data_IF_286871304964
#
_entry.id   IF_286871304964
#
_cell.length_a   1.000
_cell.length_b   1.000
_cell.length_c   1.000
_cell.angle_alpha   90.00
_cell.angle_beta   90.00
_cell.angle_gamma   90.00
#
_symmetry.space_group_name_H-M   'P 1'
#
loop_
_entity.id
_entity.type
_entity.pdbx_description
1 polymer ?
#
# COMPACT_ATOMS: atom_id res chain seq x y z
N UNK A 1 3.06 -6.65 -17.51
CA UNK A 1 4.30 -7.47 -17.19
C UNK A 1 5.32 -7.09 -18.18
N UNK A 2 4.67 -7.57 -19.52
CA UNK A 2 5.19 -7.19 -20.24
C UNK A 2 5.79 -6.30 -20.99
N UNK A 3 4.45 -5.23 -21.19
CA UNK A 3 4.57 -4.19 -21.25
C UNK A 3 5.09 -3.30 -20.31
N UNK A 4 5.58 -3.31 -19.17
CA UNK A 4 6.27 -2.73 -17.97
C UNK A 4 7.33 -2.71 -18.48
N UNK A 5 8.19 -4.36 -19.03
CA UNK A 5 9.50 -4.40 -19.26
C UNK A 5 10.11 -3.96 -20.22
N UNK A 6 9.11 -4.03 -21.39
CA UNK A 6 9.24 -3.32 -22.58
C UNK A 6 9.66 -1.98 -22.58
N UNK A 7 8.74 -0.93 -21.30
CA UNK A 7 9.05 0.48 -21.06
C UNK A 7 10.32 0.56 -20.20
N UNK A 8 10.69 -0.39 -19.40
CA UNK A 8 11.80 -0.17 -18.95
C UNK A 8 12.88 -0.04 -19.80
N UNK A 9 13.36 -1.66 -20.38
CA UNK A 9 14.36 -1.50 -21.29
C UNK A 9 14.41 -0.20 -22.55
N UNK A 10 13.30 -0.19 -23.33
CA UNK A 10 13.48 1.23 -23.72
C UNK A 10 13.84 2.50 -23.14
N UNK A 11 13.32 2.88 -21.95
CA UNK A 11 14.45 3.57 -21.41
C UNK A 11 15.47 3.99 -20.73
N UNK A 12 15.81 2.46 -20.76
CA UNK A 12 17.43 2.15 -20.56
C UNK A 12 18.04 2.68 -21.75
N UNK A 13 17.92 2.32 -23.00
CA UNK A 13 18.14 2.09 -24.62
C UNK A 13 18.21 4.13 -24.55
N UNK A 14 17.10 4.80 -24.39
CA UNK A 14 17.31 6.12 -24.54
C UNK A 14 18.11 6.82 -23.64
N UNK A 15 18.30 6.61 -22.35
CA UNK A 15 19.32 7.22 -21.62
C UNK A 15 20.33 6.67 -22.18
N UNK A 16 21.26 5.85 -22.78
CA UNK A 16 21.88 4.84 -22.93
C UNK A 16 22.83 5.86 -24.32
N UNK A 17 22.08 6.33 -24.89
CA UNK A 17 22.05 7.07 -26.37
C UNK A 17 23.56 6.48 -27.19
N UNK A 18 23.57 5.34 -27.12
CA UNK A 18 24.62 4.54 -27.79
C UNK A 18 25.79 4.47 -26.97
N UNK A 19 25.81 5.29 -26.22
CA UNK A 19 27.20 5.49 -25.27
C UNK A 19 27.88 3.55 -24.40
N UNK A 20 28.92 3.20 -25.00
CA UNK A 20 29.73 1.86 -24.64
C UNK A 20 29.56 1.18 -23.05
N UNK A 21 29.85 2.36 -22.13
CA UNK A 21 29.47 1.70 -20.81
C UNK A 21 28.11 2.79 -20.56
N UNK A 22 27.37 2.50 -18.95
CA UNK A 22 26.93 3.05 -18.64
C UNK A 22 26.31 2.69 -17.15
N UNK A 23 26.27 3.45 -16.31
CA UNK A 23 25.98 2.95 -15.11
C UNK A 23 24.39 2.88 -14.39
N UNK A 24 23.73 1.87 -13.92
CA UNK A 24 22.28 1.69 -13.61
C UNK A 24 22.26 1.63 -11.83
N UNK A 25 21.42 2.44 -11.32
CA UNK A 25 21.23 2.32 -9.57
C UNK A 25 20.06 1.02 -10.22
N UNK A 26 20.39 -0.08 -9.82
CA UNK A 26 19.92 -1.29 -10.57
C UNK A 26 18.29 -1.32 -9.25
N UNK A 27 18.53 -1.10 -8.10
CA UNK A 27 17.45 -0.80 -6.77
C UNK A 27 15.95 0.01 -6.84
N UNK A 28 16.84 1.46 -7.62
CA UNK A 28 15.89 2.15 -8.47
C UNK A 28 15.28 1.90 -9.35
N UNK A 29 15.57 1.17 -10.18
CA UNK A 29 15.37 0.60 -11.82
C UNK A 29 14.28 -0.18 -11.04
N UNK A 30 14.29 -1.51 -10.52
CA UNK A 30 13.98 -2.34 -10.12
C UNK A 30 12.66 -1.93 -9.01
N UNK A 31 12.48 -0.95 -8.40
CA UNK A 31 11.47 -0.33 -7.43
C UNK A 31 10.21 0.48 -8.76
N UNK A 32 10.94 1.28 -9.38
CA UNK A 32 10.15 2.02 -10.31
C UNK A 32 9.25 0.43 -11.35
N UNK A 33 10.15 -0.40 -11.55
CA UNK A 33 9.35 -1.68 -12.29
C UNK A 33 8.53 -2.24 -11.72
N UNK A 34 8.70 -2.58 -10.45
CA UNK A 34 7.49 -3.34 -9.71
C UNK A 34 6.01 -2.12 -9.45
N UNK A 35 6.76 -0.87 -9.21
CA UNK A 35 5.43 0.10 -9.52
C UNK A 35 4.84 0.24 -10.33
N UNK A 36 5.37 0.08 -11.61
CA UNK A 36 4.42 0.06 -12.82
C UNK A 36 3.63 -1.24 -13.07
N UNK A 37 4.55 -2.08 -13.11
CA UNK A 37 3.61 -3.68 -12.46
C UNK A 37 2.18 -4.00 -11.89
N UNK A 38 2.46 -3.43 -10.59
CA UNK A 38 1.86 -2.83 -9.24
C UNK A 38 0.30 -2.06 -9.86
N UNK A 39 1.08 -0.87 -10.21
CA UNK A 39 -0.41 -0.23 -10.64
C UNK A 39 -1.26 -0.47 -11.62
N UNK A 40 -0.86 -1.18 -12.17
CA UNK A 40 -1.30 -1.56 -13.58
C UNK A 40 -2.02 -2.89 -13.41
N UNK A 41 -1.85 -3.54 -12.48
CA UNK A 41 -2.56 -4.40 -11.89
C UNK A 41 -4.07 -4.05 -11.04
N UNK A 42 -3.61 -3.64 -9.92
CA UNK A 42 -4.49 -2.63 -9.09
C UNK A 42 -5.39 -1.59 -9.96
N UNK A 43 -5.11 -0.99 -10.68
CA UNK A 43 -5.56 0.20 -11.01
C UNK A 43 -6.06 0.42 -12.45
N UNK A 44 -5.60 -0.53 -12.95
CA UNK A 44 -5.87 -0.87 -14.52
C UNK A 44 -5.58 0.84 -15.38
N UNK A 45 -6.40 1.64 -15.66
CA UNK A 45 -6.25 2.93 -16.39
C UNK A 45 -5.76 3.93 -15.44
N UNK A 46 -5.67 3.88 -14.49
CA UNK A 46 -5.82 5.20 -13.15
C UNK A 46 -4.26 4.39 -12.71
N UNK A 47 -3.49 3.70 -13.69
CA UNK A 47 -2.17 3.02 -13.21
C UNK A 47 -0.53 4.46 -12.84
N UNK A 48 -0.89 5.39 -13.75
CA UNK A 48 -0.36 6.61 -13.27
C UNK A 48 -0.21 7.20 -11.35
N UNK A 49 -2.17 7.43 -11.23
CA UNK A 49 -2.16 7.66 -9.46
C UNK A 49 -1.60 6.55 -9.06
N UNK A 50 -1.72 5.34 -9.18
CA UNK A 50 -1.33 3.90 -8.34
C UNK A 50 0.19 3.75 -8.32
N UNK A 51 1.09 4.38 -9.47
CA UNK A 51 2.38 4.39 -8.94
C UNK A 51 2.72 5.38 -8.67
N UNK A 52 2.26 6.97 -8.31
CA UNK A 52 2.35 7.70 -7.35
C UNK A 52 2.02 7.26 -5.60
N UNK A 53 0.59 6.91 -5.71
CA UNK A 53 0.54 6.42 -4.29
C UNK A 53 1.49 5.27 -3.46
N UNK A 54 2.03 4.27 -4.87
CA UNK A 54 3.27 3.00 -4.05
C UNK A 54 4.91 4.32 -3.83
N UNK A 55 4.83 5.20 -4.25
CA UNK A 55 6.02 6.07 -4.24
C UNK A 55 5.67 7.04 -2.88
N UNK A 56 4.55 7.72 -2.56
CA UNK A 56 4.82 7.92 -1.41
C UNK A 56 4.37 7.12 -0.04
N UNK A 57 3.73 6.04 -0.35
CA UNK A 57 3.79 4.91 0.36
C UNK A 57 5.13 4.57 0.89
N UNK A 58 6.20 4.72 0.02
CA UNK A 58 7.78 4.47 -0.04
C UNK A 58 8.52 5.48 1.19
N UNK A 59 8.19 6.74 0.66
CA UNK A 59 8.37 7.76 1.29
C UNK A 59 7.86 7.45 3.03
N UNK A 60 6.50 7.39 3.19
CA UNK A 60 6.08 7.05 4.69
C UNK A 60 6.70 6.13 4.97
N UNK A 61 6.69 5.12 4.71
CA UNK A 61 8.01 3.72 5.13
C UNK A 61 9.29 4.08 6.21
N UNK A 62 9.94 4.90 5.03
CA UNK A 62 11.17 5.32 5.12
C UNK A 62 11.11 6.18 6.80
N UNK A 63 9.77 7.47 6.55
CA UNK A 63 10.03 8.39 7.46
C UNK A 63 9.63 7.19 9.06
N UNK A 64 8.47 6.35 8.82
CA UNK A 64 8.11 5.84 9.96
C UNK A 64 9.72 4.55 10.76
N UNK A 65 10.15 4.25 9.52
CA UNK A 65 11.23 3.51 10.16
C UNK A 65 12.65 4.46 10.28
N UNK A 66 12.51 5.75 10.41
CA UNK A 66 12.98 6.38 10.76
C UNK A 66 13.02 7.05 12.36
N UNK A 67 11.44 6.78 12.68
CA UNK A 67 10.93 7.03 13.62
C UNK A 67 11.09 6.04 14.68
N UNK A 68 10.88 4.58 14.06
CA UNK A 68 11.02 3.77 14.73
C UNK A 68 12.47 3.55 15.86
N UNK A 69 13.59 4.05 14.94
CA UNK A 69 14.69 3.78 15.58
C UNK A 69 15.45 5.12 16.50
N UNK A 70 14.36 6.05 16.61
CA UNK A 70 14.54 6.91 17.62
C UNK A 70 13.48 7.10 19.03
N UNK A 71 14.09 8.03 19.94
CA UNK A 71 12.96 7.88 21.18
C UNK A 71 11.57 8.29 20.78
N UNK A 72 10.72 7.59 21.16
CA UNK A 72 8.92 7.88 20.89
C UNK A 72 8.79 8.89 22.24
N UNK A 73 8.42 9.69 21.82
CA UNK A 73 7.71 10.69 21.85
C UNK A 73 6.23 10.95 22.25
N UNK A 74 5.52 10.80 23.34
CA UNK A 74 3.77 10.61 22.99
C UNK A 74 3.63 12.06 22.47
N UNK A 75 2.77 12.11 21.63
CA UNK A 75 2.05 13.64 21.17
C UNK A 75 3.01 14.24 20.23
N UNK A 76 3.94 13.86 19.66
CA UNK A 76 5.37 14.58 18.90
C UNK A 76 5.00 14.42 17.73
N UNK A 77 4.24 13.58 17.28
CA UNK A 77 3.98 13.61 16.12
C UNK A 77 2.75 14.28 15.41
N UNK A 78 2.43 14.97 16.21
CA UNK A 78 0.90 16.06 16.03
C UNK A 78 1.66 17.60 15.87
N UNK A 79 2.99 18.00 16.70
CA UNK A 79 3.27 19.05 16.32
C UNK A 79 4.01 19.45 15.14
N UNK A 80 3.98 20.58 14.84
CA UNK A 80 3.95 20.98 13.43
C UNK A 80 5.80 21.01 12.85
N UNK A 81 6.37 19.75 13.02
CA UNK A 81 7.62 19.81 12.38
C UNK A 81 7.90 19.80 11.46
N UNK A 82 8.76 19.86 10.27
CA UNK A 82 9.37 19.22 9.01
C UNK A 82 8.72 18.11 8.66
N UNK A 83 9.49 17.10 9.61
CA UNK A 83 8.96 15.61 8.89
C UNK A 83 7.22 15.43 9.48
N UNK A 84 6.61 16.11 10.33
CA UNK A 84 5.26 15.54 10.23
C UNK A 84 4.50 16.41 9.49
N UNK A 85 4.78 17.96 8.94
CA UNK A 85 4.15 18.50 7.94
C UNK A 85 4.46 17.54 6.54
N UNK A 86 5.80 16.90 6.30
CA UNK A 86 5.40 15.96 5.38
C UNK A 86 4.79 14.92 5.27
N UNK A 87 4.88 14.30 6.85
CA UNK A 87 4.20 13.21 6.73
C UNK A 87 2.24 13.66 6.21
N UNK A 88 2.06 14.85 6.80
CA UNK A 88 0.32 14.92 6.98
C UNK A 88 0.03 15.43 5.29
N UNK A 89 1.07 16.18 4.59
CA UNK A 89 0.98 16.15 3.17
C UNK A 89 0.81 14.93 2.34
N UNK A 90 1.70 14.12 2.52
CA UNK A 90 1.92 12.54 1.83
C UNK A 90 0.52 12.14 1.95
N UNK A 91 -0.15 11.91 3.20
CA UNK A 91 -1.44 11.64 3.68
C UNK A 91 -2.79 12.25 2.70
N UNK A 92 -2.88 13.47 2.61
CA UNK A 92 -3.31 14.24 2.02
C UNK A 92 -3.07 13.98 0.82
N UNK A 93 -2.62 13.47 -0.01
CA UNK A 93 -2.04 13.62 -1.66
C UNK A 93 -2.74 12.24 -1.95
N UNK A 94 -2.34 10.97 -1.04
CA UNK A 94 -2.60 9.89 -1.02
C UNK A 94 -4.01 9.53 -1.20
N UNK A 95 -4.94 10.37 0.13
CA UNK A 95 -6.04 10.50 0.11
C UNK A 95 -7.10 10.58 -0.70
N UNK A 96 -6.24 12.12 -2.18
CA UNK A 96 -6.86 12.55 -2.90
C UNK A 96 -6.36 11.78 -4.42
N UNK A 97 -5.23 11.15 -4.17
CA UNK A 97 -5.47 10.25 -5.20
C UNK A 97 -6.15 8.95 -5.37
N UNK A 98 -6.27 8.62 -4.11
CA UNK A 98 -7.25 7.22 -3.87
C UNK A 98 -8.44 7.89 -4.43
N UNK A 99 -9.05 8.97 -3.99
CA UNK A 99 -10.63 9.48 -4.35
C UNK A 99 -10.82 9.55 -5.63
N UNK A 100 -9.57 9.78 -7.09
CA UNK A 100 -9.70 10.27 -8.37
C UNK A 100 -9.58 9.18 -8.71
N UNK A 101 -9.00 7.85 -8.82
CA UNK A 101 -8.84 6.53 -8.58
C UNK A 101 -10.05 6.03 -8.45
N UNK A 102 -10.80 5.78 -7.90
CA UNK A 102 -12.18 5.49 -7.22
C UNK A 102 -13.35 5.97 -8.11
N UNK A 103 -13.29 7.62 -8.28
CA UNK A 103 -13.97 8.31 -9.09
C UNK A 103 -14.15 7.79 -10.95
N UNK A 104 -13.32 7.50 -11.19
CA UNK A 104 -12.73 7.59 -12.53
C UNK A 104 -13.13 5.60 -12.67
N UNK A 105 -12.93 5.05 -11.89
CA UNK A 105 -13.23 3.55 -11.84
C UNK A 105 -14.56 3.52 -11.99
N UNK A 106 -15.61 4.48 -11.27
CA UNK A 106 -16.99 4.38 -11.17
C UNK A 106 -17.79 4.61 -12.63
N UNK A 107 -17.05 5.60 -13.28
CA UNK A 107 -17.52 6.17 -14.27
C UNK A 107 -17.64 5.29 -15.91
N UNK A 108 -16.53 4.24 -15.26
CA UNK A 108 -16.36 3.03 -16.34
C UNK A 108 -17.38 2.15 -16.33
N UNK A 109 -18.07 2.06 -17.44
CA UNK A 109 -19.05 0.60 -17.69
C UNK A 109 -17.82 -0.33 -18.13
N UNK A 110 -17.35 -1.00 -17.61
CA UNK A 110 -16.38 -2.06 -18.31
C UNK A 110 -16.45 -2.99 -17.60
N UNK A 111 -16.32 -4.45 -17.78
CA UNK A 111 -15.45 -6.19 -17.55
C UNK A 111 -14.38 -5.81 -17.05
N UNK A 112 -13.72 -4.80 -16.90
CA UNK A 112 -12.18 -4.94 -16.28
C UNK A 112 -11.93 -5.71 -15.28
N UNK A 113 -10.70 -6.62 -15.57
CA UNK A 113 -10.51 -7.33 -14.49
C UNK A 113 -8.93 -6.72 -13.34
N UNK A 114 -9.46 -5.94 -13.55
CA UNK A 114 -8.76 -5.13 -12.64
C UNK A 114 -8.79 -5.06 -11.46
N UNK A 115 -8.06 -4.91 -9.79
CA UNK A 115 -8.32 -5.61 -8.15
C UNK A 115 -9.29 -4.39 -7.68
N UNK A 116 -8.98 -3.37 -7.81
CA UNK A 116 -9.85 -2.63 -7.59
C UNK A 116 -11.03 -2.75 -8.26
N UNK A 117 -11.41 -2.57 -9.69
CA UNK A 117 -12.76 -2.85 -10.27
C UNK A 117 -13.73 -3.68 -9.86
N UNK A 118 -12.92 -5.16 -9.68
CA UNK A 118 -13.32 -6.32 -8.36
C UNK A 118 -14.29 -6.25 -7.29
N UNK A 119 -13.01 -5.51 -6.44
CA UNK A 119 -13.55 -4.82 -5.31
C UNK A 119 -15.22 -4.12 -5.05
N UNK A 120 -14.92 -2.93 -5.81
CA UNK A 120 -15.58 -1.77 -6.31
C UNK A 120 -17.19 -2.81 -6.89
N UNK A 121 -17.02 -3.87 -7.90
CA UNK A 121 -18.51 -4.17 -8.07
C UNK A 121 -18.79 -5.48 -7.15
N UNK A 122 -17.87 -6.34 -6.26
CA UNK A 122 -18.16 -6.50 -5.01
C UNK A 122 -19.01 -5.98 -4.40
N UNK A 123 -19.02 -5.00 -4.11
CA UNK A 123 -19.34 -3.73 -2.76
C UNK A 123 -21.22 -3.60 -3.40
N UNK A 124 -21.25 -3.52 -4.76
CA UNK A 124 -22.84 -2.67 -5.08
C UNK A 124 -23.14 -3.84 -5.21
N UNK A 125 -23.09 -5.92 -4.92
CA UNK A 125 -23.86 -6.69 -4.85
C UNK A 125 -23.77 -7.10 -3.36
N UNK A 126 -23.08 -6.46 -2.53
CA UNK A 126 -23.46 -6.73 -0.84
C UNK A 126 -23.10 -6.09 0.00
N UNK A 127 -24.63 -5.36 0.47
CA UNK A 127 -25.42 -4.42 1.41
C UNK A 127 -24.02 -5.32 2.92
N UNK A 128 -23.43 -6.38 2.73
CA UNK A 128 -22.66 -6.99 4.00
C UNK A 128 -21.26 -7.48 4.24
N UNK A 129 -20.86 -6.79 2.77
CA UNK A 129 -19.06 -6.57 3.78
C UNK A 129 -18.80 -5.27 4.16
N UNK A 130 -18.68 -5.01 5.31
CA UNK A 130 -17.97 -3.90 5.90
C UNK A 130 -16.55 -3.58 5.27
N UNK A 131 -16.72 -2.10 5.06
CA UNK A 131 -14.53 -2.18 4.50
C UNK A 131 -13.61 -2.08 6.24
N UNK A 132 -14.33 -2.67 7.31
CA UNK A 132 -13.51 -2.97 8.24
C UNK A 132 -12.91 -4.63 8.44
N UNK A 133 -14.22 -5.35 7.47
CA UNK A 133 -13.86 -6.87 7.79
C UNK A 133 -12.48 -6.99 6.36
N UNK A 134 -12.97 -6.09 5.28
CA UNK A 134 -11.67 -6.23 3.85
C UNK A 134 -10.49 -6.08 4.70
N UNK A 135 -10.60 -4.72 5.42
CA UNK A 135 -9.28 -3.91 6.26
C UNK A 135 -8.72 -5.06 6.95
N UNK A 136 -9.00 -6.23 7.87
CA UNK A 136 -8.98 -6.92 8.77
C UNK A 136 -8.25 -8.59 8.00
N UNK A 137 -8.64 -8.76 6.75
CA UNK A 137 -8.16 -9.61 6.06
C UNK A 137 -7.51 -9.18 5.34
N UNK A 138 -7.32 -8.45 4.95
CA UNK A 138 -5.64 -7.79 4.52
C UNK A 138 -4.84 -7.47 5.18
N UNK A 139 -4.65 -7.07 6.41
CA UNK A 139 -3.94 -6.50 7.10
C UNK A 139 -3.72 -8.45 7.63
N UNK A 140 -4.31 -9.44 7.84
CA UNK A 140 -3.93 -10.80 8.27
C UNK A 140 -3.06 -11.79 7.16
N UNK A 141 -3.41 -11.00 5.96
CA UNK A 141 -2.68 -11.36 4.74
C UNK A 141 -1.36 -10.71 4.87
N UNK A 142 -1.05 -9.64 4.75
CA UNK A 142 0.21 -8.77 4.79
C UNK A 142 1.39 -9.13 6.00
N UNK A 143 1.00 -9.03 7.31
CA UNK A 143 1.70 -9.48 8.11
C UNK A 143 1.71 -10.99 8.66
N UNK A 144 0.94 -11.46 7.72
CA UNK A 144 1.29 -13.62 8.24
C UNK A 144 0.15 -13.17 9.20
N UNK A 145 -0.51 -14.36 9.57
CA UNK A 145 -1.34 -14.07 10.45
C UNK A 145 -0.12 -15.59 11.69
N UNK A 146 0.09 -14.93 13.09
CA UNK A 146 0.78 -16.19 13.96
C UNK A 146 -0.31 -17.39 14.34
N UNK A 147 -1.66 -17.27 13.83
CA UNK A 147 -2.23 -18.12 14.29
C UNK A 147 -2.98 -18.71 12.61
N UNK A 148 -1.96 -19.81 12.38
CA UNK A 148 -2.38 -20.40 11.03
C UNK A 148 -3.89 -21.14 11.34
N UNK A 149 -4.98 -20.73 10.59
CA UNK A 149 -6.64 -21.51 10.82
C UNK A 149 -7.52 -20.92 11.58
N UNK A 150 -8.90 -20.40 11.09
CA UNK A 150 -9.81 -20.84 11.10
C UNK A 150 -10.55 -20.20 10.40
N UNK A 151 -11.14 -20.37 9.42
CA UNK A 151 -12.50 -18.96 8.54
C UNK A 151 -13.69 -19.49 10.17
N UNK A 152 -14.63 -19.02 9.82
CA UNK A 152 -15.73 -18.86 10.64
C UNK A 152 -16.80 -20.22 11.19
N UNK A 153 -16.41 -20.11 12.09
CA UNK A 153 -17.00 -21.28 12.84
C UNK A 153 -16.73 -21.21 14.54
N UNK A 154 -18.18 -20.33 14.95
CA UNK A 154 -19.06 -20.39 16.02
C UNK A 154 -18.27 -20.21 17.41
N UNK A 155 -18.71 -19.50 18.05
CA UNK A 155 -19.02 -19.42 19.67
C UNK A 155 -18.73 -20.04 20.30
N UNK A 156 -17.64 -20.31 21.16
CA UNK A 156 -18.09 -20.79 22.83
C UNK A 156 -17.29 -20.90 23.47
N UNK A 157 -16.58 -20.46 24.71
CA UNK A 157 -15.53 -20.59 26.49
C UNK A 157 -14.25 -20.32 26.29
N UNK A 158 -14.19 -19.54 27.53
CA UNK A 158 -13.17 -19.63 28.62
C UNK A 158 -11.99 -18.73 28.24
N UNK A 159 -12.08 -17.97 29.20
CA UNK A 159 -10.90 -17.22 29.73
C UNK A 159 -9.98 -18.49 30.50
N UNK A 160 -8.88 -17.99 30.19
CA UNK A 160 -7.83 -18.61 30.81
C UNK A 160 -6.71 -18.39 29.29
N UNK A 161 -5.78 -17.61 29.39
CA UNK A 161 -4.43 -17.81 28.84
C UNK A 161 -4.43 -17.17 27.55
N UNK A 162 -3.90 -15.96 27.70
CA UNK A 162 -2.78 -15.15 26.73
C UNK A 162 -1.59 -14.19 27.52
N UNK A 163 -0.91 -14.13 28.49
CA UNK A 163 -0.01 -13.42 28.38
C UNK A 163 1.57 -13.86 27.95
N UNK A 164 1.87 -13.04 27.07
CA UNK A 164 3.38 -12.91 26.93
C UNK A 164 3.21 -13.03 24.83
N UNK A 165 3.22 -12.00 24.43
CA UNK A 165 3.67 -11.85 23.25
C UNK A 165 4.14 -10.25 23.15
N UNK A 166 5.20 -9.97 22.30
CA UNK A 166 6.25 -8.67 22.52
C UNK A 166 5.26 -7.63 22.21
N UNK A 167 5.03 -6.41 22.80
CA UNK A 167 4.36 -4.96 22.79
C UNK A 167 4.44 -4.03 21.40
N UNK A 168 6.11 -4.69 20.83
CA UNK A 168 6.60 -3.82 19.31
C UNK A 168 5.55 -4.54 18.34
N UNK A 169 5.15 -5.63 17.96
CA UNK A 169 4.46 -5.85 16.76
C UNK A 169 3.04 -5.18 16.89
N UNK A 170 2.25 -5.47 17.70
CA UNK A 170 1.11 -4.33 17.87
C UNK A 170 1.27 -2.42 17.98
N UNK A 171 2.16 -2.11 18.60
CA UNK A 171 2.96 -0.99 18.08
C UNK A 171 2.33 -0.17 17.07
N UNK A 172 3.33 -1.05 15.87
CA UNK A 172 3.33 -0.42 14.69
C UNK A 172 2.26 -0.43 14.01
N UNK A 173 1.15 -1.50 14.13
CA UNK A 173 0.04 -1.36 13.21
C UNK A 173 -1.11 -0.41 14.04
N UNK A 174 -0.83 -0.64 15.54
CA UNK A 174 -2.10 0.51 15.99
C UNK A 174 -1.77 2.04 15.59
N UNK A 175 -0.27 2.32 15.02
CA UNK A 175 0.34 3.67 15.05
C UNK A 175 -0.06 4.36 13.88
N UNK A 176 0.04 3.16 13.03
CA UNK A 176 0.14 4.17 10.87
C UNK A 176 -1.86 3.75 10.72
N UNK A 177 -2.78 2.95 11.21
CA UNK A 177 -3.73 3.52 10.92
C UNK A 177 -4.90 3.80 12.22
N UNK A 178 -4.55 5.00 13.31
CA UNK A 178 -5.27 5.88 13.78
C UNK A 178 -5.16 7.30 13.80
#
# INVERSE_FOLDING_TARGET
MVASTLRMLSKWDEVHQGKGVYEIDVHKELHNFAADVISRVAFGSSYDEGKRIFQLQEEQMFNVYQSLRQVYIPGFRFLPTKKNKRMWSIDKEIQQLLQEVVVANQQTESSSRHLLNLMLCARKHQDRIGAEEIIEECKAFYFGNPNGSKPLARKSFSSADRRVLPKQSTFVSSTLWK
#
